data_IF_842606913106
#
_entry.id   IF_842606913106
#
_cell.length_a   1.000
_cell.length_b   1.000
_cell.length_c   1.000
_cell.angle_alpha   90.00
_cell.angle_beta   90.00
_cell.angle_gamma   90.00
#
_symmetry.space_group_name_H-M   'P 1'
#
loop_
_entity.id
_entity.type
_entity.pdbx_description
1 polymer ?
#
# COMPACT_ATOMS: atom_id res chain seq x y z
N UNK A 1 -18.94 -45.73 27.57
CA UNK A 1 -20.16 -46.44 26.27
C UNK A 1 -19.21 -46.09 25.05
N UNK A 2 -19.06 -47.24 24.11
CA UNK A 2 -18.75 -46.90 22.58
C UNK A 2 -19.90 -46.26 21.64
N UNK A 3 -20.62 -45.41 21.74
CA UNK A 3 -21.00 -45.01 20.67
C UNK A 3 -21.16 -46.17 19.12
N UNK A 4 -21.85 -46.24 18.85
CA UNK A 4 -22.58 -46.62 17.65
C UNK A 4 -21.58 -45.57 16.22
N UNK A 5 -21.21 -46.24 15.51
CA UNK A 5 -20.50 -45.29 14.50
C UNK A 5 -21.44 -44.12 13.75
N UNK A 6 -23.09 -44.60 13.59
CA UNK A 6 -23.63 -43.47 13.31
C UNK A 6 -24.25 -42.89 13.86
N UNK A 7 -24.04 -42.74 15.48
CA UNK A 7 -24.22 -42.02 16.55
C UNK A 7 -23.17 -40.94 16.63
N UNK A 8 -21.81 -41.94 16.65
CA UNK A 8 -20.73 -40.64 16.44
C UNK A 8 -20.84 -39.35 15.18
N UNK A 9 -20.96 -40.15 13.99
CA UNK A 9 -21.38 -39.32 12.84
C UNK A 9 -22.82 -38.08 13.31
N UNK A 10 -23.49 -38.57 14.17
CA UNK A 10 -24.87 -37.53 14.76
C UNK A 10 -24.28 -36.33 15.57
N UNK A 11 -23.06 -37.01 16.87
CA UNK A 11 -22.44 -36.25 17.54
C UNK A 11 -21.45 -34.96 16.83
N UNK A 12 -20.73 -35.56 15.86
CA UNK A 12 -19.66 -34.66 15.31
C UNK A 12 -20.45 -33.62 14.60
N UNK A 13 -21.28 -34.23 13.57
CA UNK A 13 -22.31 -32.85 12.93
C UNK A 13 -22.77 -31.67 13.45
N UNK A 14 -23.60 -32.10 14.49
CA UNK A 14 -24.24 -31.33 16.07
C UNK A 14 -22.93 -30.42 16.31
N UNK A 15 -21.83 -31.27 16.90
CA UNK A 15 -20.74 -30.19 17.17
C UNK A 15 -20.35 -29.29 16.27
N UNK A 16 -20.03 -29.60 15.20
CA UNK A 16 -19.57 -28.54 13.72
C UNK A 16 -20.83 -27.72 13.73
N UNK A 17 -21.94 -27.40 14.05
CA UNK A 17 -22.89 -27.03 13.54
C UNK A 17 -22.73 -26.08 14.95
N UNK A 18 -22.79 -26.58 16.17
CA UNK A 18 -22.64 -25.65 17.50
C UNK A 18 -21.12 -24.51 17.17
N UNK A 19 -20.01 -25.43 16.54
CA UNK A 19 -18.79 -24.72 16.79
C UNK A 19 -19.14 -23.22 15.57
N UNK A 20 -19.53 -23.62 14.48
CA UNK A 20 -19.40 -22.96 13.04
C UNK A 20 -20.86 -21.75 13.33
N UNK A 21 -21.64 -21.67 14.22
CA UNK A 21 -22.90 -20.97 14.79
C UNK A 21 -21.79 -20.07 15.59
N UNK A 22 -21.01 -20.91 16.71
CA UNK A 22 -20.80 -19.53 17.64
C UNK A 22 -19.25 -18.76 16.97
N UNK A 23 -18.46 -19.46 15.80
CA UNK A 23 -17.55 -18.96 15.07
C UNK A 23 -18.26 -17.45 14.98
N UNK A 24 -19.12 -18.07 13.65
CA UNK A 24 -19.68 -16.66 12.91
C UNK A 24 -20.56 -15.43 13.86
N UNK A 25 -21.14 -16.22 15.26
CA UNK A 25 -21.60 -15.06 15.93
C UNK A 25 -20.71 -14.20 16.71
N UNK A 26 -19.70 -14.60 17.31
CA UNK A 26 -18.63 -14.16 17.73
C UNK A 26 -17.83 -13.66 16.65
N UNK A 27 -17.08 -13.44 16.03
CA UNK A 27 -16.37 -13.12 14.57
C UNK A 27 -17.88 -11.80 14.19
N UNK A 28 -19.13 -11.96 13.84
CA UNK A 28 -19.81 -10.97 13.52
C UNK A 28 -20.04 -9.87 14.97
N UNK A 29 -19.87 -10.04 15.97
CA UNK A 29 -20.51 -8.95 17.04
C UNK A 29 -19.10 -8.20 17.49
N UNK A 30 -17.64 -8.83 17.42
CA UNK A 30 -16.82 -7.77 17.56
C UNK A 30 -16.41 -6.96 16.39
N UNK A 31 -17.42 -6.96 14.65
CA UNK A 31 -16.72 -6.06 13.66
C UNK A 31 -17.79 -4.72 14.06
N UNK A 32 -18.73 -5.09 15.12
CA UNK A 32 -19.96 -3.76 15.09
C UNK A 32 -19.96 -3.30 16.55
N UNK A 33 -19.34 -3.75 17.55
CA UNK A 33 -19.15 -2.77 18.79
C UNK A 33 -18.51 -2.15 19.12
N UNK A 34 -18.92 -0.97 18.71
CA UNK A 34 -19.00 0.50 18.77
C UNK A 34 -18.72 0.91 20.21
N UNK A 35 -17.41 0.44 20.66
CA UNK A 35 -17.18 0.54 22.41
C UNK A 35 -15.94 -0.19 23.05
N UNK A 36 -14.68 -0.26 22.24
CA UNK A 36 -13.64 -0.35 22.43
C UNK A 36 -12.55 -0.22 21.57
N UNK A 37 -12.61 1.36 21.64
CA UNK A 37 -11.14 1.96 20.91
C UNK A 37 -12.22 3.34 20.35
N UNK A 38 -11.59 4.29 21.42
CA UNK A 38 -12.06 5.78 20.51
C UNK A 38 -11.53 5.61 19.19
N UNK A 39 -11.77 5.24 17.99
CA UNK A 39 -10.98 5.32 16.90
C UNK A 39 -12.65 6.77 16.18
N UNK A 40 -12.19 7.41 16.16
CA UNK A 40 -12.69 8.40 15.90
C UNK A 40 -12.54 8.11 13.81
N UNK A 41 -13.81 8.42 12.86
CA UNK A 41 -14.30 8.36 11.54
C UNK A 41 -13.11 9.12 10.86
N UNK A 42 -12.41 8.66 10.34
CA UNK A 42 -11.66 9.83 9.86
C UNK A 42 -12.23 10.38 8.63
N UNK A 43 -13.70 9.79 7.87
CA UNK A 43 -14.70 10.80 7.45
C UNK A 43 -15.38 12.25 8.26
N UNK A 44 -14.75 12.35 9.23
CA UNK A 44 -15.69 13.73 10.03
C UNK A 44 -14.74 14.25 10.77
N UNK A 45 -13.18 14.49 10.76
CA UNK A 45 -12.22 15.68 10.92
C UNK A 45 -12.67 16.90 10.21
N UNK A 46 -13.45 17.65 10.99
CA UNK A 46 -13.88 18.56 10.35
C UNK A 46 -12.98 19.89 10.63
N UNK A 47 -11.89 19.82 9.27
CA UNK A 47 -11.00 20.38 9.26
C UNK A 47 -11.23 22.16 9.70
N UNK A 48 -10.64 22.40 10.71
CA UNK A 48 -11.08 23.73 11.32
C UNK A 48 -10.63 24.62 10.10
N UNK A 49 -11.51 25.27 9.66
CA UNK A 49 -10.89 26.26 8.87
C UNK A 49 -10.26 27.27 8.97
N UNK A 50 -9.02 27.43 10.40
CA UNK A 50 -8.71 28.35 10.91
C UNK A 50 -7.14 27.72 10.85
N UNK A 51 -7.18 26.64 10.79
CA UNK A 51 -5.88 25.93 10.86
C UNK A 51 -5.29 25.91 9.59
N UNK A 52 -4.49 27.11 8.99
CA UNK A 52 -3.61 26.80 7.83
C UNK A 52 -2.99 25.59 7.77
N UNK A 53 -2.87 24.59 7.60
CA UNK A 53 -2.24 24.29 7.00
C UNK A 53 -2.20 24.48 5.75
N UNK A 54 -0.59 25.13 5.62
CA UNK A 54 0.02 25.21 4.38
C UNK A 54 0.20 23.92 4.03
N UNK A 55 -1.33 23.15 3.40
CA UNK A 55 -1.00 22.01 2.81
C UNK A 55 -0.89 23.54 1.09
N UNK A 56 0.38 23.11 0.95
CA UNK A 56 0.92 23.65 -0.36
C UNK A 56 -0.32 22.67 -1.38
N UNK A 57 -1.15 23.48 -1.78
CA UNK A 57 -2.16 22.75 -2.76
C UNK A 57 -0.71 22.38 -3.71
N UNK A 58 -0.73 21.32 -4.16
CA UNK A 58 0.51 21.64 -5.19
C UNK A 58 0.00 22.65 -6.24
N UNK A 59 1.40 23.48 -6.43
CA UNK A 59 0.65 24.22 -6.96
C UNK A 59 0.94 23.47 -8.62
N UNK A 60 -0.30 23.73 -9.48
CA UNK A 60 -0.58 23.69 -10.90
C UNK A 60 0.12 24.73 -11.24
N UNK A 61 1.27 24.46 -11.86
CA UNK A 61 2.17 25.51 -12.31
C UNK A 61 2.14 26.28 -13.86
N UNK A 62 1.26 25.12 -14.37
CA UNK A 62 1.22 25.38 -15.82
C UNK A 62 1.18 26.84 -16.47
N UNK A 63 1.94 26.89 -17.62
CA UNK A 63 1.52 28.13 -18.03
C UNK A 63 0.42 28.98 -18.63
N UNK A 64 -0.55 28.73 -18.68
CA UNK A 64 -2.02 29.01 -18.73
C UNK A 64 -3.26 28.26 -18.43
N UNK A 65 -3.97 27.88 -18.80
CA UNK A 65 -5.08 26.59 -18.26
C UNK A 65 -5.05 25.70 -17.87
N UNK A 66 -4.14 25.52 -16.47
CA UNK A 66 -4.05 24.35 -15.95
C UNK A 66 -4.60 23.12 -16.50
N UNK A 67 -4.27 21.89 -16.36
CA UNK A 67 -5.07 20.57 -16.68
C UNK A 67 -5.31 19.96 -15.40
N UNK A 68 -5.35 20.52 -14.53
CA UNK A 68 -5.93 20.22 -13.36
C UNK A 68 -5.22 18.99 -12.08
N UNK A 69 -3.87 18.95 -12.90
CA UNK A 69 -3.31 17.95 -11.97
C UNK A 69 -2.19 18.07 -11.60
N UNK A 70 -1.32 18.68 -10.38
CA UNK A 70 -0.38 19.14 -9.64
C UNK A 70 0.76 18.74 -10.31
N UNK A 71 1.58 19.64 -10.33
CA UNK A 71 2.98 19.17 -11.20
C UNK A 71 3.63 18.23 -9.79
N UNK A 72 3.75 18.17 -8.90
CA UNK A 72 3.73 17.02 -7.75
C UNK A 72 3.76 15.97 -8.30
N UNK A 73 2.72 15.78 -8.73
CA UNK A 73 1.97 14.29 -8.84
C UNK A 73 2.05 13.86 -10.12
N UNK A 74 2.11 14.75 -11.16
CA UNK A 74 2.55 14.36 -12.73
C UNK A 74 4.14 14.35 -12.82
N UNK A 75 5.37 14.81 -11.86
CA UNK A 75 6.76 13.91 -12.32
C UNK A 75 6.67 12.83 -10.86
N UNK A 76 5.72 12.53 -10.05
CA UNK A 76 6.17 11.45 -9.06
C UNK A 76 5.13 10.01 -9.16
N UNK A 77 4.06 10.50 -9.97
CA UNK A 77 3.02 9.52 -9.60
C UNK A 77 3.03 9.14 -11.35
N UNK A 78 2.69 10.27 -11.70
CA UNK A 78 1.96 9.76 -13.52
C UNK A 78 2.86 9.89 -14.83
N UNK A 79 3.86 10.03 -14.56
CA UNK A 79 5.21 10.16 -14.64
C UNK A 79 5.00 11.05 -16.46
N UNK A 80 4.36 11.92 -16.04
CA UNK A 80 3.61 13.20 -17.12
C UNK A 80 4.46 14.60 -16.86
N UNK A 81 4.74 15.44 -18.16
CA UNK A 81 5.43 16.56 -18.18
C UNK A 81 4.62 17.69 -17.91
N UNK A 82 5.09 18.45 -16.39
CA UNK A 82 4.02 19.43 -15.74
C UNK A 82 3.90 20.68 -16.68
N UNK A 83 4.94 20.82 -17.91
CA UNK A 83 4.54 22.07 -19.11
C UNK A 83 3.39 21.69 -20.19
N UNK A 84 3.61 20.28 -20.39
CA UNK A 84 2.73 19.87 -21.15
C UNK A 84 1.22 19.33 -20.32
N UNK A 85 -0.15 20.38 -21.20
CA UNK A 85 -1.15 19.57 -20.84
C UNK A 85 -2.17 17.71 -21.13
N UNK A 86 -1.23 17.97 -22.43
CA UNK A 86 -1.28 17.00 -23.28
C UNK A 86 -0.11 15.73 -23.56
N UNK A 87 0.74 14.77 -22.41
CA UNK A 87 1.77 14.28 -22.33
C UNK A 87 1.81 13.64 -23.92
N UNK A 88 0.50 12.97 -24.34
CA UNK A 88 0.99 11.35 -25.09
C UNK A 88 0.43 11.81 -26.50
N UNK A 89 -0.36 13.79 -26.96
CA UNK A 89 -0.91 14.51 -27.76
C UNK A 89 -1.86 13.77 -28.40
N UNK A 90 -2.73 12.83 -27.40
CA UNK A 90 -3.97 12.38 -27.96
C UNK A 90 -5.40 13.25 -28.25
N UNK A 91 -5.00 14.72 -27.42
CA UNK A 91 -6.70 15.30 -27.13
C UNK A 91 -7.04 15.39 -26.08
N UNK A 92 -6.70 14.65 -25.40
CA UNK A 92 -7.06 14.52 -23.72
C UNK A 92 -6.09 15.37 -22.99
N UNK A 93 -6.45 15.83 -21.72
CA UNK A 93 -5.47 16.34 -20.82
C UNK A 93 -4.93 15.70 -19.75
N UNK A 94 -3.81 15.31 -19.21
CA UNK A 94 -3.68 14.18 -18.27
C UNK A 94 -4.19 14.50 -16.63
N UNK A 95 -4.58 15.65 -16.48
CA UNK A 95 -5.54 15.58 -15.41
C UNK A 95 -7.06 15.02 -15.57
N UNK A 96 -7.49 15.30 -16.90
CA UNK A 96 -8.67 14.92 -17.28
C UNK A 96 -8.26 13.32 -17.16
N UNK A 97 -7.78 13.22 -18.01
CA UNK A 97 -7.35 11.42 -18.05
C UNK A 97 -7.19 10.41 -16.72
N UNK A 98 -6.51 10.88 -15.89
CA UNK A 98 -5.73 10.48 -14.56
C UNK A 98 -7.53 10.73 -13.97
N UNK A 99 -8.85 11.61 -13.88
CA UNK A 99 -9.33 11.74 -13.27
C UNK A 99 -10.52 10.83 -13.62
N UNK A 100 -10.30 10.37 -14.98
CA UNK A 100 -11.39 8.70 -15.52
C UNK A 100 -10.67 7.40 -15.24
N UNK A 101 -9.37 7.49 -14.78
CA UNK A 101 -8.80 6.24 -14.65
C UNK A 101 -8.08 5.50 -16.15
N UNK A 102 -7.68 6.99 -16.86
CA UNK A 102 -7.02 6.68 -18.05
C UNK A 102 -5.86 6.99 -18.53
N UNK A 103 -4.43 6.58 -19.08
CA UNK A 103 -3.26 6.78 -19.11
C UNK A 103 -2.76 7.83 -20.00
N UNK A 104 -2.46 8.53 -19.40
CA UNK A 104 -2.08 9.96 -20.28
C UNK A 104 -0.89 9.88 -21.04
N UNK A 105 0.14 8.66 -20.88
CA UNK A 105 1.16 8.02 -21.62
C UNK A 105 0.79 7.25 -22.20
N UNK A 106 -0.55 6.87 -23.18
CA UNK A 106 -1.17 6.02 -23.69
C UNK A 106 -1.82 6.84 -24.90
N UNK A 107 -1.43 7.49 -25.95
CA UNK A 107 -2.31 7.85 -27.27
C UNK A 107 -3.37 7.24 -27.65
N UNK A 108 -3.53 5.79 -27.20
CA UNK A 108 -4.58 4.73 -27.53
C UNK A 108 -4.49 4.28 -28.81
N UNK A 109 -2.97 4.59 -29.38
CA UNK A 109 -2.57 4.12 -30.56
C UNK A 109 -1.83 2.77 -30.31
N UNK A 110 -2.71 1.90 -31.28
CA UNK A 110 -2.47 0.65 -31.07
C UNK A 110 -0.74 0.36 -31.36
N UNK A 111 0.14 0.15 -30.98
CA UNK A 111 1.78 -0.42 -30.95
C UNK A 111 2.03 -1.02 -32.50
N UNK A 112 2.06 -0.08 -32.94
CA UNK A 112 2.70 -1.06 -34.19
C UNK A 112 4.42 -0.75 -33.65
N UNK A 113 4.18 -2.44 -33.08
CA UNK A 113 5.43 -3.27 -33.08
C UNK A 113 6.67 -3.16 -33.88
N UNK A 114 7.56 -1.86 -33.49
CA UNK A 114 8.80 -1.98 -34.02
C UNK A 114 9.61 -1.56 -32.82
N UNK A 115 10.74 -2.05 -32.56
CA UNK A 115 11.65 -1.71 -31.08
C UNK A 115 11.30 -2.57 -29.51
N UNK A 116 11.07 -3.56 -29.92
CA UNK A 116 11.43 -4.25 -28.78
C UNK A 116 12.96 -4.84 -28.56
N UNK A 117 14.00 -3.42 -27.79
CA UNK A 117 14.75 -3.62 -27.59
C UNK A 117 15.16 -4.14 -26.12
N UNK A 118 15.25 -4.90 -25.63
CA UNK A 118 15.17 -5.38 -24.53
C UNK A 118 15.16 -6.65 -23.10
N UNK A 119 15.71 -7.53 -24.04
CA UNK A 119 15.89 -8.92 -22.85
C UNK A 119 14.84 -10.37 -22.85
N UNK A 120 14.93 -10.91 -23.61
CA UNK A 120 15.19 -12.24 -23.51
C UNK A 120 14.76 -13.10 -21.95
N UNK A 121 13.77 -13.44 -21.92
CA UNK A 121 14.44 -15.19 -21.65
C UNK A 121 13.05 -15.90 -22.02
N UNK A 122 12.93 -17.11 -23.11
CA UNK A 122 12.59 -17.93 -23.66
C UNK A 122 12.54 -19.17 -22.14
N UNK A 123 11.49 -20.04 -22.15
CA UNK A 123 11.03 -20.85 -22.01
C UNK A 123 9.78 -21.54 -21.00
N UNK A 124 9.05 -22.17 -21.38
CA UNK A 124 7.96 -23.21 -20.74
C UNK A 124 7.50 -23.31 -19.04
N UNK A 125 6.60 -21.74 -19.28
CA UNK A 125 5.65 -22.16 -18.45
C UNK A 125 4.55 -20.99 -18.74
N UNK A 126 2.83 -21.52 -18.42
CA UNK A 126 2.08 -20.58 -18.41
C UNK A 126 1.96 -19.58 -17.83
N UNK A 127 2.71 -18.16 -17.94
CA UNK A 127 2.70 -17.15 -16.96
C UNK A 127 1.93 -16.52 -18.16
N UNK A 128 0.58 -15.67 -17.51
CA UNK A 128 -0.01 -14.86 -17.83
C UNK A 128 0.89 -13.62 -17.80
N UNK A 129 1.49 -13.37 -19.21
CA UNK A 129 2.03 -12.17 -19.48
C UNK A 129 1.24 -10.93 -18.77
N UNK A 130 1.21 -10.34 -17.63
CA UNK A 130 0.87 -9.19 -17.05
C UNK A 130 0.39 -7.83 -18.39
N UNK A 131 -0.31 -7.95 -18.48
CA UNK A 131 -0.53 -6.66 -19.43
C UNK A 131 -0.02 -5.48 -19.00
N UNK A 132 0.88 -5.31 -20.17
CA UNK A 132 1.85 -4.02 -19.62
C UNK A 132 0.67 -2.75 -19.50
N UNK A 133 -0.55 -2.88 -19.98
CA UNK A 133 -1.44 -1.67 -20.04
C UNK A 133 -1.90 -1.68 -18.42
N UNK A 134 -1.61 -2.03 -17.81
CA UNK A 134 -1.46 -1.64 -15.83
C UNK A 134 -1.30 -0.66 -15.86
N UNK A 135 -1.69 0.47 -15.95
CA UNK A 135 -1.12 2.15 -15.44
C UNK A 135 -0.91 2.08 -13.79
N UNK A 136 0.50 2.47 -13.78
CA UNK A 136 1.05 2.45 -12.17
C UNK A 136 -0.01 3.31 -11.26
N UNK A 137 0.00 1.67 -10.32
CA UNK A 137 -0.60 1.93 -9.03
C UNK A 137 -0.24 2.97 -8.58
N UNK A 138 -1.02 3.87 -8.38
CA UNK A 138 -0.44 5.54 -7.39
C UNK A 138 0.25 5.26 -5.74
N UNK A 139 -0.09 4.42 -5.24
CA UNK A 139 -0.32 3.55 -3.73
C UNK A 139 2.00 2.76 -4.37
N UNK A 140 2.15 2.68 -5.66
CA UNK A 140 3.57 2.29 -5.47
C UNK A 140 4.55 3.61 -5.82
N UNK A 141 4.04 4.49 -6.26
CA UNK A 141 4.58 5.47 -6.49
C UNK A 141 5.39 5.96 -5.46
N UNK A 142 6.27 7.29 -5.84
CA UNK A 142 7.42 7.45 -5.03
C UNK A 142 6.86 8.11 -3.79
N UNK A 143 5.48 8.95 -3.61
CA UNK A 143 5.13 9.10 -2.34
C UNK A 143 4.06 8.33 -1.77
N UNK A 144 3.66 7.08 -2.72
CA UNK A 144 2.52 6.25 -2.22
C UNK A 144 3.19 5.23 -0.74
N UNK A 145 2.41 4.86 -0.30
CA UNK A 145 2.12 3.88 0.83
C UNK A 145 1.57 2.71 1.21
N UNK A 146 1.94 1.69 0.41
CA UNK A 146 1.38 0.69 -0.20
C UNK A 146 0.74 -0.25 1.15
N UNK A 147 1.92 -0.23 2.06
CA UNK A 147 1.35 -1.17 3.18
C UNK A 147 0.25 -0.53 4.33
N UNK A 148 0.41 0.85 4.07
CA UNK A 148 -0.30 2.11 5.64
C UNK A 148 0.41 2.11 6.71
N UNK A 149 1.90 1.74 6.41
CA UNK A 149 2.28 1.79 8.04
C UNK A 149 2.62 3.43 8.29
N UNK A 150 2.46 4.28 7.23
CA UNK A 150 2.42 5.88 7.13
C UNK A 150 4.33 6.11 6.64
N UNK A 151 5.03 5.55 6.42
CA UNK A 151 6.28 5.87 5.39
C UNK A 151 5.71 5.53 3.92
N UNK A 152 6.15 6.74 3.59
CA UNK A 152 6.50 6.15 1.75
C UNK A 152 6.75 5.77 1.17
N UNK A 153 7.30 5.34 0.23
CA UNK A 153 8.29 4.50 -0.68
C UNK A 153 9.38 5.17 -0.74
N UNK A 154 9.85 6.77 -0.74
CA UNK A 154 10.92 7.40 -0.79
C UNK A 154 11.38 6.95 0.61
N UNK A 155 10.47 7.46 1.53
CA UNK A 155 11.16 7.17 3.08
C UNK A 155 11.57 5.86 3.67
N UNK A 156 10.82 4.80 3.19
CA UNK A 156 11.89 3.29 3.14
C UNK A 156 12.82 3.03 2.07
N UNK A 157 12.54 3.47 1.10
CA UNK A 157 14.04 3.34 0.35
C UNK A 157 15.32 4.34 1.26
N UNK A 158 14.78 5.03 1.77
CA UNK A 158 15.99 5.71 2.81
C UNK A 158 16.72 5.13 3.86
N UNK A 159 15.20 4.35 4.57
CA UNK A 159 15.17 3.40 5.68
C UNK A 159 15.83 2.29 5.57
N UNK A 160 15.72 1.59 4.00
CA UNK A 160 16.35 0.95 3.53
C UNK A 160 14.88 -0.80 3.95
N UNK A 161 14.01 -0.24 4.69
CA UNK A 161 13.01 -1.10 4.78
C UNK A 161 12.01 -1.41 3.79
N UNK A 162 10.93 -2.26 3.57
CA UNK A 162 10.25 -2.93 2.30
C UNK A 162 9.10 -2.45 2.34
N UNK A 163 8.83 -1.50 0.92
CA UNK A 163 7.31 -0.57 0.99
C UNK A 163 6.11 -1.43 0.61
N UNK A 164 6.05 -2.90 0.65
CA UNK A 164 5.07 -3.68 0.56
C UNK A 164 4.34 -4.46 2.10
N UNK A 165 6.16 -3.77 3.03
CA UNK A 165 5.45 -4.32 4.35
C UNK A 165 5.91 -3.68 5.47
N UNK A 166 4.25 -3.63 6.35
CA UNK A 166 4.34 -2.26 7.35
C UNK A 166 5.85 -2.73 8.39
N UNK A 167 5.40 -4.28 8.47
CA UNK A 167 6.48 -4.60 9.57
C UNK A 167 7.66 -5.60 8.57
N UNK A 168 9.00 -4.92 8.37
CA UNK A 168 10.14 -5.31 7.79
C UNK A 168 10.67 -6.74 7.85
N UNK A 169 11.48 -6.74 9.41
CA UNK A 169 11.86 -7.91 10.10
C UNK A 169 10.90 -8.53 10.73
N UNK A 170 9.83 -8.68 10.39
CA UNK A 170 8.81 -9.27 11.36
C UNK A 170 8.93 -9.87 12.87
N UNK A 171 9.13 -8.85 13.18
CA UNK A 171 9.10 -8.17 14.72
C UNK A 171 7.93 -7.81 15.30
N UNK A 172 6.49 -7.38 14.96
CA UNK A 172 5.68 -7.23 15.19
C UNK A 172 5.55 -5.83 15.20
N UNK A 173 6.37 -4.87 15.28
CA UNK A 173 6.40 -3.40 15.23
C UNK A 173 6.42 -2.72 13.67
N UNK A 174 5.51 -1.71 13.47
CA UNK A 174 5.73 -1.39 12.16
C UNK A 174 6.93 -0.55 11.81
N UNK A 175 7.73 -0.51 10.64
CA UNK A 175 8.69 -0.05 10.12
C UNK A 175 8.69 1.89 10.98
N UNK A 176 7.80 2.51 10.89
CA UNK A 176 7.53 3.73 11.03
C UNK A 176 7.74 3.42 12.36
N UNK A 177 6.99 3.26 13.05
CA UNK A 177 7.86 3.06 14.90
C UNK A 177 8.60 3.15 15.31
N UNK A 178 9.58 2.01 14.36
CA UNK A 178 10.83 1.52 14.74
C UNK A 178 11.97 2.72 14.46
N UNK A 179 11.68 3.02 13.07
CA UNK A 179 12.54 4.69 12.54
C UNK A 179 12.61 5.97 13.80
N UNK A 180 10.82 6.11 14.66
CA UNK A 180 11.57 6.89 15.38
C UNK A 180 12.10 6.98 16.88
N UNK A 181 11.39 5.16 17.42
CA UNK A 181 12.25 5.19 18.79
C UNK A 181 13.72 4.15 18.74
N UNK A 182 14.15 3.95 17.65
CA UNK A 182 15.49 3.50 17.56
C UNK A 182 16.09 3.73 18.95
N UNK A 183 16.96 2.90 19.83
CA UNK A 183 17.41 2.63 20.49
C UNK A 183 18.50 1.96 20.91
N UNK A 184 19.83 2.69 21.33
CA UNK A 184 21.18 1.91 21.69
C UNK A 184 21.25 1.87 23.15
N UNK A 185 21.24 0.23 23.33
CA UNK A 185 21.66 0.05 24.77
C UNK A 185 23.36 -0.88 24.69
N UNK A 186 24.14 -0.33 25.79
CA UNK A 186 25.54 -1.34 25.83
C UNK A 186 24.96 -2.51 25.97
N UNK A 187 24.98 -3.98 25.63
CA UNK A 187 25.03 -5.19 26.60
C UNK A 187 26.73 -5.66 26.72
N UNK A 188 27.34 -6.12 27.80
CA UNK A 188 27.85 -6.71 28.48
C UNK A 188 28.84 -7.51 26.73
N UNK A 189 28.26 -8.20 25.76
CA UNK A 189 28.50 -8.73 24.72
C UNK A 189 28.79 -7.78 23.59
N UNK A 190 28.41 -6.81 24.02
CA UNK A 190 28.49 -5.47 22.21
C UNK A 190 27.37 -4.16 22.57
N UNK A 191 27.17 -3.59 22.06
CA UNK A 191 26.58 -2.50 21.55
C UNK A 191 25.16 -2.86 20.94
N UNK A 192 23.96 -3.06 21.08
CA UNK A 192 22.82 -3.72 20.12
C UNK A 192 21.95 -2.35 20.18
N UNK A 193 21.24 -2.66 18.88
CA UNK A 193 20.45 -1.74 18.75
C UNK A 193 19.07 -2.02 18.72
N UNK A 194 18.25 -1.54 19.43
CA UNK A 194 16.95 -2.11 19.63
C UNK A 194 15.96 -1.32 19.03
N UNK A 195 14.80 -1.87 18.42
CA UNK A 195 13.81 -1.26 17.16
C UNK A 195 14.68 -1.09 16.02
N UNK A 196 15.22 -1.77 15.05
CA UNK A 196 15.97 -1.45 14.33
C UNK A 196 14.46 -2.18 13.01
N UNK A 197 14.36 -1.39 12.26
CA UNK A 197 13.21 -1.85 11.23
C UNK A 197 14.33 -3.08 10.69
N UNK A 198 15.26 -3.47 10.12
CA UNK A 198 15.82 -4.06 9.62
C UNK A 198 16.33 -5.35 10.67
N UNK A 199 15.68 -5.20 11.84
CA UNK A 199 16.41 -6.97 12.74
C UNK A 199 15.78 -6.62 13.99
N UNK A 200 14.78 -7.40 14.39
CA UNK A 200 14.14 -7.75 15.44
C UNK A 200 15.45 -8.48 16.21
N UNK A 201 16.10 -8.53 16.36
CA UNK A 201 17.10 -9.05 17.42
C UNK A 201 16.90 -10.57 17.65
N UNK A 202 16.39 -11.41 16.92
CA UNK A 202 16.30 -12.75 17.18
C UNK A 202 16.80 -13.47 17.45
N UNK A 203 18.21 -13.45 17.74
CA UNK A 203 19.52 -13.98 17.96
C UNK A 203 20.19 -13.19 19.58
N UNK A 204 19.51 -12.24 19.49
CA UNK A 204 20.38 -11.52 20.89
C UNK A 204 19.89 -11.89 22.42
N UNK A 205 21.21 -12.47 22.99
CA UNK A 205 20.93 -12.57 24.44
C UNK A 205 20.91 -11.46 24.96
N UNK A 206 20.00 -10.77 25.61
CA UNK A 206 20.11 -9.72 26.74
C UNK A 206 20.89 -10.24 28.01
#
# INVERSE_FOLDING_TARGET
>A
MSLNHNQMAYAAIISTLIFGSLFVGISGFYQTSSGVGDFDSAAEEEINPNVAIQSEIPEDNDEGVGDGLPDILEESQYGTDPNDIDTDDDGMSDGWEVKHGLNPLDNGEADNEEEETGATNTADDAEVSNESDSWPDPNQGKYGDPDNDGLTNEQEAELGTDPQRADSDNDGLNDRWESLYTMEVSSPDGTITLFNPLSGNWGCTL
#
